data_IF_288709877394
#
_entry.id   IF_288709877394
#
_cell.length_a   1.000
_cell.length_b   1.000
_cell.length_c   1.000
_cell.angle_alpha   90.00
_cell.angle_beta   90.00
_cell.angle_gamma   90.00
#
_symmetry.space_group_name_H-M   'P 1'
#
loop_
_entity.id
_entity.type
_entity.pdbx_description
1 polymer ?
#
# COMPACT_ATOMS: atom_id res chain seq x y z
N UNK A 1 20.03 14.10 10.35
CA UNK A 1 18.81 13.36 9.86
C UNK A 1 18.15 12.10 10.66
N UNK A 2 18.47 12.20 11.94
CA UNK A 2 17.49 10.62 12.40
C UNK A 2 16.20 11.47 13.83
N UNK A 3 16.34 12.12 13.52
CA UNK A 3 15.12 12.77 14.02
C UNK A 3 13.64 12.96 13.80
N UNK A 4 14.02 13.12 12.64
CA UNK A 4 12.37 12.63 11.64
C UNK A 4 11.69 11.31 11.66
N UNK A 5 12.29 10.72 11.84
CA UNK A 5 11.87 9.15 11.60
C UNK A 5 11.20 9.05 12.91
N UNK A 6 11.66 9.44 14.29
CA UNK A 6 10.80 9.09 15.14
C UNK A 6 9.06 9.95 15.31
N UNK A 7 9.04 10.70 14.79
CA UNK A 7 7.69 11.67 15.05
C UNK A 7 6.44 10.99 13.66
N UNK A 8 7.21 10.03 12.95
CA UNK A 8 6.04 9.66 12.51
C UNK A 8 5.49 8.33 13.06
N UNK A 9 6.07 7.44 13.90
CA UNK A 9 5.47 6.98 15.00
C UNK A 9 4.46 7.36 15.67
N UNK A 10 4.86 8.51 16.12
CA UNK A 10 4.08 9.53 17.03
C UNK A 10 3.06 9.64 16.82
N UNK A 11 2.70 9.83 15.41
CA UNK A 11 1.54 10.49 15.11
C UNK A 11 0.17 9.37 14.42
N UNK A 12 0.97 7.86 14.38
CA UNK A 12 0.16 7.14 13.93
C UNK A 12 -0.56 6.61 14.88
N UNK A 13 -0.22 6.56 16.30
CA UNK A 13 -0.46 6.20 17.49
C UNK A 13 -1.89 7.06 18.00
N UNK A 14 -1.56 8.22 18.01
CA UNK A 14 -2.75 9.55 18.11
C UNK A 14 -3.93 9.53 17.30
N UNK A 15 -3.76 8.85 16.07
CA UNK A 15 -4.66 8.72 14.96
C UNK A 15 -6.13 7.63 15.71
N UNK A 16 -5.29 6.76 16.00
CA UNK A 16 -6.04 5.11 16.35
C UNK A 16 -6.76 5.76 17.69
N UNK A 17 -6.54 6.55 18.59
CA UNK A 17 -7.22 6.70 19.77
C UNK A 17 -8.79 7.77 19.96
N UNK A 18 -8.99 8.40 18.50
CA UNK A 18 -9.48 9.70 18.53
C UNK A 18 -10.81 8.71 17.26
N UNK A 19 -11.01 7.80 17.19
CA UNK A 19 -12.27 7.09 16.42
C UNK A 19 -12.95 6.56 16.98
N UNK A 20 -12.80 6.40 18.76
CA UNK A 20 -13.49 5.84 19.69
C UNK A 20 -14.57 6.63 20.36
N UNK A 21 -14.65 7.96 20.14
CA UNK A 21 -15.61 8.90 20.70
C UNK A 21 -16.94 9.66 20.09
N UNK A 22 -16.76 9.24 19.08
CA UNK A 22 -18.29 9.65 18.42
C UNK A 22 -19.83 8.72 17.98
N UNK A 23 -20.32 7.89 19.35
CA UNK A 23 -21.39 7.43 18.80
C UNK A 23 -21.95 7.42 20.41
N UNK A 24 -22.81 8.62 20.45
CA UNK A 24 -24.24 8.77 21.59
C UNK A 24 -24.46 10.35 21.06
N UNK A 25 -25.60 10.17 20.62
CA UNK A 25 -26.31 11.65 20.70
C UNK A 25 -27.70 11.58 19.65
N UNK A 26 -29.04 12.05 20.69
CA UNK A 26 -30.24 11.38 20.85
C UNK A 26 -31.42 12.13 19.90
N UNK A 27 -32.41 11.44 19.54
CA UNK A 27 -33.44 11.24 18.45
C UNK A 27 -34.23 12.78 18.71
N UNK A 28 -35.11 13.81 18.11
CA UNK A 28 -35.92 14.21 18.60
C UNK A 28 -36.60 14.90 17.36
N UNK A 29 -37.96 15.63 16.97
CA UNK A 29 -38.53 15.20 16.29
C UNK A 29 -38.96 16.24 14.61
N UNK A 30 -39.03 16.07 13.53
CA UNK A 30 -40.36 16.55 12.47
C UNK A 30 -40.52 17.85 12.65
N UNK A 31 -40.51 18.30 11.52
CA UNK A 31 -41.32 18.87 10.64
C UNK A 31 -42.01 20.79 10.70
N UNK A 32 -42.41 21.53 9.68
CA UNK A 32 -42.51 21.10 8.03
C UNK A 32 -42.53 22.58 7.35
N UNK A 33 -42.23 22.24 5.95
CA UNK A 33 -42.43 22.82 4.89
C UNK A 33 -42.14 24.16 4.36
N UNK A 34 -41.11 23.92 3.16
CA UNK A 34 -41.43 25.27 1.76
C UNK A 34 -41.11 26.54 1.63
N UNK A 35 -40.81 26.87 0.66
CA UNK A 35 -41.08 26.48 -0.87
C UNK A 35 -39.70 26.80 -1.49
N UNK A 36 -39.33 26.87 -2.66
CA UNK A 36 -38.28 26.85 -3.89
C UNK A 36 -38.08 28.29 -4.49
N UNK A 37 -36.59 28.40 -4.54
CA UNK A 37 -36.50 28.93 -5.89
C UNK A 37 -34.79 28.46 -5.97
N UNK A 38 -34.69 28.11 -7.46
CA UNK A 38 -33.51 28.05 -8.48
C UNK A 38 -32.17 28.67 -8.67
N UNK A 39 -31.07 27.65 -8.59
CA UNK A 39 -29.97 28.41 -8.99
C UNK A 39 -28.94 28.62 -8.63
N UNK A 40 -27.97 27.57 -8.64
CA UNK A 40 -26.75 27.71 -9.18
C UNK A 40 -25.99 26.32 -8.61
N UNK A 41 -25.27 26.15 -10.27
CA UNK A 41 -24.56 24.58 -10.02
C UNK A 41 -23.33 25.22 -9.64
N UNK A 42 -22.56 24.94 -8.22
CA UNK A 42 -21.62 24.59 -8.16
C UNK A 42 -21.16 23.33 -7.65
N UNK A 43 -20.40 22.81 -8.89
CA UNK A 43 -19.42 21.64 -8.25
C UNK A 43 -19.01 21.48 -7.33
N UNK A 44 -19.77 21.29 -5.82
CA UNK A 44 -18.93 20.37 -4.79
C UNK A 44 -18.57 19.51 -4.79
N UNK A 45 -16.96 19.70 -5.32
CA UNK A 45 -15.88 18.64 -4.82
C UNK A 45 -16.61 18.44 -3.45
N UNK A 46 -16.54 17.35 -3.48
CA UNK A 46 -17.14 16.48 -1.53
C UNK A 46 -15.68 16.46 -1.14
N UNK A 47 -15.36 17.70 0.20
CA UNK A 47 -14.03 17.27 0.73
C UNK A 47 -13.76 15.93 1.41
N UNK A 48 -14.81 14.80 1.51
CA UNK A 48 -14.79 13.66 2.07
C UNK A 48 -14.09 12.39 1.61
N UNK A 49 -13.41 12.52 0.30
CA UNK A 49 -13.21 11.59 -0.32
C UNK A 49 -11.79 11.11 -0.96
N UNK A 50 -10.70 11.90 -0.13
CA UNK A 50 -9.10 11.68 -0.86
C UNK A 50 -8.70 10.72 0.89
N UNK A 51 -8.74 9.86 0.93
CA UNK A 51 -7.91 8.98 1.75
C UNK A 51 -6.49 9.41 1.70
N UNK A 52 -6.09 9.87 3.10
CA UNK A 52 -5.00 9.81 3.53
C UNK A 52 -3.45 8.94 2.62
N UNK A 53 -2.46 8.95 2.42
CA UNK A 53 -1.68 7.81 1.77
C UNK A 53 -1.55 6.71 2.81
N UNK A 54 -1.57 7.01 4.08
CA UNK A 54 -1.36 5.69 5.44
C UNK A 54 -2.95 4.96 5.45
N UNK A 55 -4.25 5.42 4.96
CA UNK A 55 -5.08 5.36 4.77
C UNK A 55 -5.36 4.20 3.52
N UNK A 56 -4.56 4.35 2.52
CA UNK A 56 -4.79 3.84 0.98
C UNK A 56 -3.61 2.70 1.40
N UNK A 57 -2.69 3.05 2.43
CA UNK A 57 -1.51 1.88 2.67
C UNK A 57 -2.04 0.72 3.28
N UNK A 58 -3.26 1.45 4.25
CA UNK A 58 -4.07 0.51 5.49
C UNK A 58 -4.79 -0.49 4.69
N UNK A 59 -5.53 -0.05 3.87
CA UNK A 59 -6.35 -0.71 2.88
C UNK A 59 -5.65 -1.64 2.12
N UNK A 60 -4.88 -1.76 1.70
CA UNK A 60 -4.24 -2.68 0.70
C UNK A 60 -3.68 -3.86 1.73
N UNK A 61 -3.45 -3.51 3.05
CA UNK A 61 -3.41 -4.81 4.06
C UNK A 61 -4.56 -5.55 4.30
N UNK A 62 -4.81 -4.50 4.94
CA UNK A 62 -6.45 -5.23 4.98
C UNK A 62 -7.11 -6.08 3.93
N UNK A 63 -7.17 -5.38 2.44
CA UNK A 63 -7.70 -5.97 1.46
C UNK A 63 -6.81 -7.62 0.83
N UNK A 64 -5.38 -7.45 1.08
CA UNK A 64 -4.74 -8.75 1.61
C UNK A 64 -5.22 -9.55 2.43
N UNK A 65 -5.69 -9.02 3.53
CA UNK A 65 -5.75 -9.99 4.54
C UNK A 65 -7.13 -10.63 4.29
N UNK A 66 -7.88 -10.14 3.75
CA UNK A 66 -9.65 -10.74 3.30
C UNK A 66 -8.93 -12.00 2.23
N UNK A 67 -8.40 -11.22 1.14
CA UNK A 67 -8.05 -12.20 -0.28
C UNK A 67 -7.24 -13.62 0.39
N UNK A 68 -6.43 -13.37 1.54
CA UNK A 68 -5.93 -14.64 2.06
C UNK A 68 -6.57 -15.43 2.61
N UNK A 69 -7.64 -15.39 3.40
CA UNK A 69 -9.23 -15.53 3.75
C UNK A 69 -9.21 -16.30 2.94
N UNK A 70 -10.17 -15.61 2.37
CA UNK A 70 -10.60 -16.03 1.00
C UNK A 70 -9.95 -17.48 0.10
N UNK A 71 -8.58 -17.30 -0.19
CA UNK A 71 -7.77 -18.50 0.13
C UNK A 71 -7.89 -19.40 0.78
N UNK A 72 -8.07 -19.51 1.72
CA UNK A 72 -8.15 -20.57 2.83
C UNK A 72 -7.13 -19.85 3.97
N UNK A 73 -6.32 -18.72 3.69
CA UNK A 73 -5.16 -18.70 4.46
C UNK A 73 -5.88 -18.04 5.69
N UNK A 74 -5.71 -18.39 7.02
CA UNK A 74 -6.34 -17.68 8.06
C UNK A 74 -5.15 -17.07 8.56
N UNK A 75 -4.11 -17.11 8.54
CA UNK A 75 -2.60 -16.36 9.13
C UNK A 75 -2.42 -14.66 8.97
N UNK A 76 -3.36 -13.81 9.84
CA UNK A 76 -3.38 -12.50 9.27
C UNK A 76 -2.14 -11.82 9.67
N UNK A 77 -1.47 -11.09 8.30
CA UNK A 77 -0.54 -10.17 8.03
C UNK A 77 -0.75 -8.85 8.75
N UNK A 78 0.45 -8.48 9.50
CA UNK A 78 0.42 -7.10 10.79
C UNK A 78 1.44 -6.18 9.90
N UNK A 79 1.21 -5.04 10.38
CA UNK A 79 1.67 -3.93 9.16
C UNK A 79 3.39 -4.12 10.24
N UNK A 80 4.78 -3.86 9.31
CA UNK A 80 5.72 -3.74 10.19
C UNK A 80 6.40 -2.76 9.90
N UNK A 81 7.00 -1.53 10.59
CA UNK A 81 8.31 -0.81 10.13
C UNK A 81 9.31 -0.65 9.09
N UNK A 82 9.68 -2.02 9.72
CA UNK A 82 11.20 -3.03 8.87
C UNK A 82 10.56 -2.93 7.83
N UNK A 83 9.36 -3.46 7.73
CA UNK A 83 9.31 -4.54 6.49
C UNK A 83 8.74 -3.39 5.78
N UNK A 84 8.46 -2.08 5.80
CA UNK A 84 8.03 -0.94 5.30
C UNK A 84 8.96 -0.69 4.57
N UNK A 85 9.93 -0.15 5.24
CA UNK A 85 11.67 0.60 5.28
C UNK A 85 11.50 -0.71 3.89
N UNK A 86 11.79 -1.70 4.00
CA UNK A 86 12.49 -2.75 2.83
C UNK A 86 11.42 -2.80 1.64
N UNK A 87 10.21 -2.12 1.73
CA UNK A 87 9.27 -2.47 0.67
C UNK A 87 9.20 -1.10 -0.03
N UNK A 88 10.10 -0.38 0.61
CA UNK A 88 9.95 1.07 -0.29
C UNK A 88 11.45 1.37 -1.14
N UNK A 89 12.76 0.42 -0.20
CA UNK A 89 13.58 -0.05 -1.31
C UNK A 89 13.59 -0.83 -2.22
N UNK A 90 12.65 -1.58 -2.47
CA UNK A 90 12.09 -2.79 -3.09
C UNK A 90 11.14 -1.95 -4.58
N UNK A 91 10.45 -0.30 -3.86
CA UNK A 91 9.44 0.08 -5.26
C UNK A 91 10.59 1.36 -5.60
N UNK A 92 11.74 1.50 -5.05
CA UNK A 92 12.01 2.25 -5.70
C UNK A 92 13.05 1.63 -6.80
N UNK A 93 13.62 0.21 -6.55
CA UNK A 93 14.44 -0.04 -7.26
C UNK A 93 13.50 -0.66 -8.46
N UNK A 94 12.03 -1.36 -8.37
CA UNK A 94 11.33 -1.15 -9.40
C UNK A 94 10.86 -0.08 -10.14
N UNK A 95 10.56 1.19 -10.02
CA UNK A 95 10.40 2.39 -10.53
C UNK A 95 11.92 2.69 -11.27
N UNK A 96 13.02 2.48 -10.56
CA UNK A 96 14.22 3.00 -11.83
C UNK A 96 14.05 1.60 -12.79
N UNK A 97 13.94 0.22 -12.42
CA UNK A 97 13.89 -0.29 -13.28
C UNK A 97 12.53 -0.12 -14.86
N UNK A 98 11.46 0.63 -14.14
CA UNK A 98 10.71 0.62 -15.15
C UNK A 98 11.03 2.53 -15.89
N UNK A 99 11.60 3.12 -15.09
CA UNK A 99 12.11 4.22 -15.73
C UNK A 99 13.78 3.94 -16.61
N UNK A 100 14.08 3.02 -16.95
CA UNK A 100 15.33 2.34 -17.85
C UNK A 100 16.69 2.72 -17.34
N UNK A 101 16.70 2.89 -16.11
CA UNK A 101 18.34 3.00 -15.45
C UNK A 101 18.87 1.98 -15.26
N UNK A 102 18.01 0.50 -15.84
CA UNK A 102 18.49 -0.65 -15.73
C UNK A 102 19.04 -1.53 -17.57
N UNK A 103 18.15 -0.19 -18.31
CA UNK A 103 18.36 -0.86 -19.93
C UNK A 103 17.05 -0.84 -20.27
N UNK A 104 16.39 -1.23 -21.43
CA UNK A 104 15.59 -1.23 -22.28
C UNK A 104 14.51 -2.14 -21.06
N UNK A 105 15.31 -3.39 -21.07
CA UNK A 105 14.36 -4.97 -19.86
C UNK A 105 15.45 -4.97 -19.00
N UNK A 106 14.66 -4.31 -17.32
CA UNK A 106 15.70 -4.68 -16.11
C UNK A 106 15.54 -5.94 -15.65
N UNK A 107 14.72 -7.13 -16.38
CA UNK A 107 14.58 -8.27 -16.24
C UNK A 107 16.19 -8.66 -16.75
N UNK A 108 16.86 -8.44 -17.66
CA UNK A 108 17.52 -8.73 -18.00
C UNK A 108 19.38 -7.86 -18.09
N UNK A 109 19.26 -6.79 -16.72
CA UNK A 109 20.47 -6.57 -16.22
C UNK A 109 20.95 -7.31 -15.22
N UNK A 110 22.42 -7.46 -14.99
CA UNK A 110 22.99 -8.18 -14.32
C UNK A 110 22.87 -7.08 -12.59
N UNK A 111 22.88 -5.61 -13.00
CA UNK A 111 22.84 -5.07 -11.96
C UNK A 111 21.69 -5.27 -10.87
N UNK A 112 20.29 -5.22 -12.14
CA UNK A 112 19.02 -5.16 -11.29
C UNK A 112 18.99 -6.43 -10.36
N UNK A 113 19.17 -7.27 -11.44
CA UNK A 113 19.51 -8.86 -10.27
C UNK A 113 20.29 -8.70 -9.39
N UNK A 114 21.22 -8.20 -9.03
CA UNK A 114 22.20 -8.05 -8.10
C UNK A 114 21.28 -7.04 -6.75
N UNK A 115 20.64 -6.00 -7.18
CA UNK A 115 20.07 -5.04 -6.50
C UNK A 115 18.84 -5.96 -5.36
N UNK A 116 18.25 -6.73 -6.93
CA UNK A 116 16.67 -7.34 -6.57
C UNK A 116 17.07 -8.23 -5.31
N UNK A 117 18.38 -9.11 -5.49
CA UNK A 117 19.16 -10.25 -4.48
C UNK A 117 19.60 -9.32 -3.27
N UNK A 118 20.26 -8.28 -3.17
CA UNK A 118 20.64 -7.97 -1.73
C UNK A 118 19.09 -7.55 -1.18
N UNK A 119 18.27 -6.86 -1.56
CA UNK A 119 17.20 -6.53 -0.77
C UNK A 119 16.32 -7.85 -0.32
N UNK A 120 16.35 -8.64 -1.54
CA UNK A 120 15.44 -9.96 -1.01
C UNK A 120 16.07 -10.85 -0.01
N UNK A 121 17.39 -10.71 0.21
CA UNK A 121 17.66 -11.40 1.46
C UNK A 121 17.65 -11.12 2.73
N UNK A 122 17.76 -9.80 2.52
CA UNK A 122 17.37 -9.04 4.13
C UNK A 122 16.20 -9.85 4.93
N UNK A 123 16.33 -9.60 6.40
CA UNK A 123 15.36 -10.37 6.87
C UNK A 123 14.57 -9.07 7.75
N UNK A 124 13.76 -9.17 8.11
CA UNK A 124 12.92 -8.17 9.21
C UNK A 124 12.71 -9.06 10.44
N UNK A 125 12.90 -8.60 11.85
CA UNK A 125 13.04 -9.43 12.26
C UNK A 125 12.87 -11.45 12.59
N UNK A 126 14.04 -11.71 11.82
CA UNK A 126 14.96 -12.62 12.00
C UNK A 126 13.67 -13.21 10.68
N UNK A 127 12.84 -13.10 10.06
CA UNK A 127 11.92 -13.44 9.06
C UNK A 127 12.54 -13.24 7.77
N UNK A 128 12.59 -14.48 7.12
CA UNK A 128 13.11 -14.01 5.48
C UNK A 128 11.99 -13.68 4.30
N UNK A 129 12.43 -12.95 3.48
CA UNK A 129 11.30 -12.74 2.63
C UNK A 129 10.46 -13.62 1.67
N UNK A 130 9.14 -13.82 2.04
CA UNK A 130 8.06 -14.43 1.51
C UNK A 130 7.61 -14.12 0.21
N UNK A 131 6.85 -13.75 0.03
CA UNK A 131 6.29 -12.59 -0.82
C UNK A 131 6.47 -11.38 -1.52
N UNK A 132 6.54 -11.21 -2.75
CA UNK A 132 6.55 -9.44 -3.43
C UNK A 132 5.72 -9.67 -4.41
N UNK A 133 4.99 -8.39 -4.35
CA UNK A 133 4.27 -7.66 -5.31
C UNK A 133 4.39 -6.21 -5.81
N UNK A 134 4.63 -6.05 -6.74
CA UNK A 134 4.51 -4.18 -7.34
C UNK A 134 3.75 -4.06 -8.29
N UNK A 135 2.94 -2.77 -8.21
CA UNK A 135 2.01 -2.31 -8.88
C UNK A 135 2.41 -1.02 -9.20
N UNK A 136 1.97 -0.03 -10.30
CA UNK A 136 2.12 1.24 -10.34
C UNK A 136 0.64 1.78 -9.89
N UNK A 137 -0.05 1.21 -9.14
CA UNK A 137 -0.90 1.60 -8.48
C UNK A 137 -1.33 0.93 -6.97
N UNK A 138 -2.27 1.65 -6.18
CA UNK A 138 -2.69 0.95 -4.92
C UNK A 138 -3.57 -0.24 -5.34
N UNK A 139 -3.09 -1.34 -4.66
CA UNK A 139 -3.17 -2.46 -5.08
C UNK A 139 -5.19 -2.87 -4.63
N UNK A 140 -5.68 -2.69 -5.69
CA UNK A 140 -7.24 -3.07 -5.50
C UNK A 140 -7.55 -4.55 -5.20
N UNK A 141 -8.57 -5.19 -4.78
CA UNK A 141 -9.05 -6.43 -4.68
C UNK A 141 -8.43 -7.77 -5.86
N UNK A 142 -8.83 -6.92 -6.87
CA UNK A 142 -8.86 -7.41 -8.82
C UNK A 142 -7.26 -8.09 -8.41
N UNK A 143 -6.84 -6.86 -8.64
CA UNK A 143 -5.18 -6.99 -8.53
C UNK A 143 -4.68 -8.20 -7.31
N UNK A 144 -4.79 -7.95 -6.11
CA UNK A 144 -4.38 -8.68 -5.30
C UNK A 144 -4.56 -10.61 -5.70
N UNK A 145 -5.88 -10.43 -5.71
CA UNK A 145 -6.74 -12.03 -6.55
C UNK A 145 -5.84 -12.23 -7.73
N UNK A 146 -5.53 -11.77 -8.69
CA UNK A 146 -4.42 -11.80 -9.74
C UNK A 146 -3.44 -12.82 -9.36
N UNK A 147 -2.98 -11.94 -8.69
CA UNK A 147 -1.56 -12.76 -7.92
C UNK A 147 -1.49 -13.88 -7.69
N UNK A 148 -2.24 -15.07 -7.35
CA UNK A 148 -2.86 -16.23 -7.05
C UNK A 148 -2.50 -16.92 -8.27
N UNK A 149 -2.67 -16.06 -9.47
CA UNK A 149 -2.59 -16.88 -10.99
C UNK A 149 -1.27 -16.17 -11.31
N UNK A 150 -0.36 -15.97 -11.01
CA UNK A 150 0.74 -15.43 -11.54
C UNK A 150 2.14 -16.64 -11.49
N UNK A 151 2.58 -17.01 -12.51
CA UNK A 151 3.50 -17.98 -12.86
C UNK A 151 4.80 -18.09 -11.80
N UNK A 152 5.28 -16.80 -11.50
CA UNK A 152 6.12 -16.27 -10.56
C UNK A 152 5.93 -17.18 -9.07
N UNK A 153 6.64 -17.08 -8.45
CA UNK A 153 6.99 -17.43 -7.14
C UNK A 153 5.97 -16.56 -5.84
N UNK A 154 7.09 -15.25 -6.45
CA UNK A 154 6.56 -14.24 -5.36
C UNK A 154 5.28 -13.60 -5.14
N UNK A 155 4.66 -13.59 -5.98
CA UNK A 155 3.22 -12.83 -6.10
C UNK A 155 2.32 -14.23 -5.37
N UNK A 156 2.14 -14.97 -5.87
CA UNK A 156 1.37 -16.32 -5.55
C UNK A 156 1.73 -16.11 -3.78
N UNK A 157 3.00 -16.17 -3.30
CA UNK A 157 3.39 -16.40 -1.68
C UNK A 157 2.39 -15.43 -0.79
N UNK A 158 2.02 -13.89 -1.49
CA UNK A 158 1.72 -13.39 -0.84
C UNK A 158 0.30 -13.52 -0.33
N UNK A 159 -0.31 -14.51 -1.31
CA UNK A 159 -1.64 -14.63 -0.93
C UNK A 159 -1.78 -16.00 -0.04
N UNK A 160 -0.84 -17.12 -0.56
CA UNK A 160 -0.89 -18.29 -0.03
C UNK A 160 -0.28 -18.87 1.14
N UNK A 161 1.06 -18.23 1.18
CA UNK A 161 2.18 -18.90 2.28
C UNK A 161 1.38 -18.58 3.58
N UNK A 162 1.29 -19.54 4.31
CA UNK A 162 0.83 -19.34 5.65
C UNK A 162 2.05 -19.18 6.56
N UNK A 163 3.51 -18.93 6.28
CA UNK A 163 4.37 -18.88 6.88
C UNK A 163 4.90 -17.39 7.00
N UNK A 164 4.29 -16.69 6.61
CA UNK A 164 3.86 -14.57 6.43
C UNK A 164 2.93 -14.42 7.41
N UNK A 165 3.82 -13.57 8.22
CA UNK A 165 2.92 -12.50 9.65
C UNK A 165 3.37 -11.42 9.96
N UNK A 166 4.16 -11.07 8.85
CA UNK A 166 4.80 -9.50 8.79
C UNK A 166 4.39 -8.75 7.68
N UNK A 167 4.01 -7.74 7.33
CA UNK A 167 4.28 -6.96 5.76
C UNK A 167 4.53 -5.60 6.01
N UNK A 168 5.11 -4.98 5.09
CA UNK A 168 5.56 -3.71 4.34
C UNK A 168 5.16 -3.25 3.11
N UNK A 169 4.29 -2.21 3.52
CA UNK A 169 4.04 -1.58 1.88
C UNK A 169 4.75 -0.47 1.96
N UNK A 170 5.79 -0.23 0.84
CA UNK A 170 6.63 1.01 0.04
C UNK A 170 5.45 1.52 -0.60
N UNK A 171 6.04 2.79 -1.04
CA UNK A 171 5.63 3.61 -2.10
C UNK A 171 6.31 4.81 -2.40
N UNK A 172 6.81 4.82 -3.39
CA UNK A 172 7.55 5.59 -4.04
C UNK A 172 7.15 6.42 -5.19
N UNK A 173 6.97 7.76 -5.27
CA UNK A 173 6.64 8.62 -6.08
C UNK A 173 7.53 8.86 -7.14
N UNK A 174 7.57 9.17 -8.19
CA UNK A 174 8.22 9.46 -9.03
C UNK A 174 8.28 11.20 -9.46
N UNK A 175 9.07 11.74 -9.36
CA UNK A 175 9.21 12.89 -9.45
C UNK A 175 10.52 13.42 -10.74
N UNK A 176 10.44 12.10 -11.76
CA UNK A 176 11.24 12.83 -13.04
C UNK A 176 10.82 13.10 -13.94
N UNK A 177 10.55 14.28 -14.20
CA UNK A 177 9.19 15.50 -14.53
C UNK A 177 9.45 15.03 -16.56
N UNK A 178 10.56 13.89 -17.05
CA UNK A 178 9.98 13.14 -17.99
C UNK A 178 9.34 12.22 -18.26
N UNK A 179 9.28 11.31 -17.19
CA UNK A 179 8.43 10.31 -17.17
C UNK A 179 7.23 10.21 -15.69
N UNK A 180 7.41 11.47 -15.64
CA UNK A 180 5.86 11.24 -14.57
C UNK A 180 4.21 11.59 -15.25
N UNK A 181 4.35 11.53 -16.08
CA UNK A 181 3.35 11.16 -16.61
C UNK A 181 2.93 9.84 -17.21
N UNK A 182 3.95 9.29 -16.93
CA UNK A 182 3.76 8.21 -17.71
C UNK A 182 3.50 6.90 -16.50
N UNK A 183 4.41 7.14 -15.39
CA UNK A 183 4.60 6.30 -13.86
C UNK A 183 4.03 7.74 -12.72
N UNK A 184 3.49 7.75 -11.98
CA UNK A 184 2.98 8.57 -10.81
C UNK A 184 4.04 8.15 -9.86
N UNK A 185 2.86 6.78 -9.42
CA UNK A 185 4.56 6.44 -8.19
C UNK A 185 4.68 4.61 -8.13
N UNK A 186 5.14 3.94 -7.85
CA UNK A 186 5.21 2.60 -7.33
C UNK A 186 5.00 2.20 -5.99
N UNK A 187 3.76 1.06 -5.77
CA UNK A 187 3.50 0.31 -4.59
C UNK A 187 3.95 -0.69 -4.70
N UNK A 188 4.65 -1.14 -3.95
CA UNK A 188 5.21 -2.58 -3.59
C UNK A 188 4.91 -3.35 -2.58
N UNK A 189 4.39 -4.38 -2.12
CA UNK A 189 4.05 -5.28 -1.16
C UNK A 189 4.84 -6.49 -0.71
N UNK A 190 5.74 -6.38 0.47
CA UNK A 190 6.48 -7.73 0.92
C UNK A 190 5.92 -7.89 1.84
N UNK A 191 6.02 -9.12 2.33
CA UNK A 191 5.81 -10.39 3.23
C UNK A 191 6.56 -11.15 3.38
N UNK A 192 6.77 -11.10 5.04
CA UNK A 192 7.99 -12.26 5.87
C UNK A 192 7.32 -13.17 6.87
#
# INVERSE_FOLDING_TARGET
MKLWKRWTAAVLAAAMALLLLAACGPSGPSAPDAPDKPGSSETGKDPTDEKTEAQKVAAVVDTLNAVRKDYGNNTPLTMDAEACDKAEEMAKLQLDGLLGKYGSDPMKSEQYAKDWNAISKLTVKGKKLVGVGGYGAYHTESVIRGWVKDTGKWKPALVTSTEATLVGVGVVQNTDPKTEDKIHFMVVVMTY
#
